data_IF_243797629549
#
_entry.id   IF_243797629549
#
_cell.length_a   1.000
_cell.length_b   1.000
_cell.length_c   1.000
_cell.angle_alpha   90.00
_cell.angle_beta   90.00
_cell.angle_gamma   90.00
#
_symmetry.space_group_name_H-M   'P 1'
#
loop_
_entity.id
_entity.type
_entity.pdbx_description
1 polymer ?
#
# COMPACT_ATOMS: atom_id res chain seq x y z
N UNK A 1 -31.65 70.98 26.28
CA UNK A 1 -32.53 71.63 25.65
C UNK A 1 -32.86 71.74 24.17
N UNK A 2 -33.39 70.73 23.27
CA UNK A 2 -34.35 70.11 23.09
C UNK A 2 -34.49 69.55 21.85
N UNK A 3 -35.01 68.26 21.93
CA UNK A 3 -35.97 66.95 21.08
C UNK A 3 -35.25 66.88 19.85
N UNK A 4 -35.29 65.42 18.87
CA UNK A 4 -36.58 64.68 19.25
C UNK A 4 -36.18 63.24 18.70
N UNK A 5 -37.19 62.60 19.10
CA UNK A 5 -37.31 61.09 18.76
C UNK A 5 -37.74 59.95 17.30
N UNK A 6 -37.25 59.04 17.43
CA UNK A 6 -37.10 57.80 16.70
C UNK A 6 -38.87 57.23 16.66
N UNK A 7 -39.61 57.24 15.86
CA UNK A 7 -39.30 55.58 15.47
C UNK A 7 -40.39 55.04 13.87
N UNK A 8 -39.58 53.63 13.76
CA UNK A 8 -40.53 52.66 13.07
C UNK A 8 -39.36 52.15 12.06
N UNK A 9 -39.30 50.67 12.75
CA UNK A 9 -40.31 49.45 12.34
C UNK A 9 -39.86 49.01 10.70
N UNK A 10 -38.90 48.09 10.55
CA UNK A 10 -39.07 47.11 9.33
C UNK A 10 -38.79 45.75 9.63
N UNK A 11 -39.76 45.64 10.25
CA UNK A 11 -39.54 43.52 10.24
C UNK A 11 -39.46 42.60 8.71
N UNK A 12 -38.46 41.92 8.49
CA UNK A 12 -38.34 41.29 7.50
C UNK A 12 -37.33 40.61 7.16
N UNK A 13 -37.58 39.02 7.92
CA UNK A 13 -36.72 37.76 7.80
C UNK A 13 -36.34 37.50 6.34
N UNK A 14 -35.33 37.76 5.88
CA UNK A 14 -34.73 37.24 4.36
C UNK A 14 -33.78 36.23 4.57
N UNK A 15 -33.97 34.98 4.59
CA UNK A 15 -32.92 33.91 4.21
C UNK A 15 -31.92 34.15 3.13
N UNK A 16 -31.51 34.98 3.25
CA UNK A 16 -30.10 34.86 1.96
C UNK A 16 -29.15 33.89 1.92
N UNK A 17 -29.65 32.55 1.98
CA UNK A 17 -28.84 31.19 1.37
C UNK A 17 -27.90 31.26 0.84
N UNK A 18 -27.32 32.19 0.49
CA UNK A 18 -25.87 32.12 -0.51
C UNK A 18 -25.12 30.72 -0.24
N UNK A 19 -25.15 29.79 -1.42
CA UNK A 19 -24.06 28.82 -1.24
C UNK A 19 -23.28 29.21 -1.41
N UNK A 20 -22.31 28.65 -0.05
CA UNK A 20 -20.94 28.34 0.33
C UNK A 20 -20.65 27.75 -0.85
N UNK A 21 -19.57 28.35 -2.27
CA UNK A 21 -19.18 27.70 -3.24
C UNK A 21 -18.57 26.78 -2.43
N UNK A 22 -18.91 25.34 -2.60
CA UNK A 22 -17.83 24.14 -2.64
C UNK A 22 -16.61 24.24 -3.04
N UNK A 23 -15.69 24.30 -2.26
CA UNK A 23 -14.44 24.43 -2.87
C UNK A 23 -14.11 22.61 -3.38
N UNK A 24 -14.39 22.74 -4.59
CA UNK A 24 -14.17 22.02 -5.25
C UNK A 24 -12.93 21.53 -4.47
N UNK A 25 -12.78 20.60 -3.97
CA UNK A 25 -11.70 19.94 -3.40
C UNK A 25 -10.12 19.90 -4.60
N UNK A 26 -9.66 21.08 -5.01
CA UNK A 26 -8.88 20.60 -5.69
C UNK A 26 -8.00 19.27 -5.72
N UNK A 27 -7.84 18.10 -6.63
CA UNK A 27 -7.42 17.32 -6.34
C UNK A 27 -5.68 18.24 -5.70
N UNK A 28 -4.87 17.74 -4.91
CA UNK A 28 -4.09 18.19 -4.38
C UNK A 28 -2.59 17.97 -5.34
N UNK A 29 -1.97 19.12 -5.86
CA UNK A 29 -0.87 19.30 -6.77
C UNK A 29 0.42 18.10 -6.19
N UNK A 30 1.19 17.79 -7.24
CA UNK A 30 2.41 17.06 -6.85
C UNK A 30 2.93 17.53 -5.58
N UNK A 31 3.28 18.80 -6.31
CA UNK A 31 4.17 19.34 -5.24
C UNK A 31 3.56 19.64 -3.66
N UNK A 32 2.42 19.59 -3.37
CA UNK A 32 1.81 19.31 -1.90
C UNK A 32 1.34 18.06 -1.46
N UNK A 33 1.53 17.03 -2.27
CA UNK A 33 1.92 15.46 -2.67
C UNK A 33 2.81 15.18 -1.49
N UNK A 34 4.07 16.08 -2.23
CA UNK A 34 5.58 15.50 -2.01
C UNK A 34 5.63 16.17 -0.23
N UNK A 35 4.98 17.84 -0.45
CA UNK A 35 5.25 18.38 1.01
C UNK A 35 4.33 17.50 2.19
N UNK A 36 3.84 16.52 2.39
CA UNK A 36 2.89 15.64 3.24
C UNK A 36 4.21 14.69 3.60
N UNK A 37 4.32 15.04 4.86
CA UNK A 37 5.12 13.83 5.28
C UNK A 37 4.83 12.21 4.86
N UNK A 38 5.93 11.47 4.92
CA UNK A 38 4.75 10.06 4.62
C UNK A 38 5.19 9.70 6.09
N UNK A 39 3.99 8.53 6.13
CA UNK A 39 3.56 7.92 7.18
C UNK A 39 4.77 7.03 7.73
N UNK A 40 6.41 6.96 8.54
CA UNK A 40 7.03 6.53 8.75
C UNK A 40 7.33 4.78 8.35
N UNK A 41 5.65 4.10 9.14
CA UNK A 41 5.82 2.88 9.28
C UNK A 41 5.09 1.98 7.64
N UNK A 42 4.86 3.13 7.19
CA UNK A 42 4.59 2.57 5.65
C UNK A 42 5.51 2.61 4.65
N UNK A 43 6.69 3.94 4.98
CA UNK A 43 7.99 3.40 4.60
C UNK A 43 8.44 2.35 4.98
N UNK A 44 8.51 1.88 6.08
CA UNK A 44 9.54 1.17 6.74
C UNK A 44 8.92 -0.40 6.01
N UNK A 45 7.44 -0.04 6.25
CA UNK A 45 6.99 -1.47 5.11
C UNK A 45 7.30 -1.84 3.92
N UNK A 46 7.19 -0.85 3.08
CA UNK A 46 7.94 -0.54 1.79
C UNK A 46 9.64 -1.16 1.76
N UNK A 47 10.50 -0.18 2.67
CA UNK A 47 11.66 -0.87 2.50
C UNK A 47 11.60 -2.78 3.26
N UNK A 48 11.14 -3.14 3.89
CA UNK A 48 10.86 -4.60 3.89
C UNK A 48 10.62 -5.52 2.96
N UNK A 49 10.55 -5.10 1.47
CA UNK A 49 10.04 -5.00 0.27
C UNK A 49 11.92 -5.81 -0.37
N UNK A 50 12.86 -4.99 0.18
CA UNK A 50 14.14 -5.25 -0.13
C UNK A 50 15.02 -6.95 0.36
N UNK A 51 13.48 -7.52 1.10
CA UNK A 51 13.90 -8.83 1.26
C UNK A 51 13.44 -9.91 0.51
N UNK A 52 11.98 -9.30 -0.21
CA UNK A 52 11.55 -9.67 -1.34
C UNK A 52 12.71 -9.45 -2.36
N UNK A 53 13.34 -8.70 -2.65
CA UNK A 53 14.33 -8.05 -3.56
C UNK A 53 15.81 -9.56 -3.57
N UNK A 54 16.05 -9.39 -2.42
CA UNK A 54 17.42 -9.99 -2.19
C UNK A 54 17.06 -11.80 -2.22
N UNK A 55 15.74 -12.34 -1.40
CA UNK A 55 15.35 -13.33 -1.45
C UNK A 55 14.58 -14.16 -3.02
N UNK A 56 13.93 -13.43 -3.86
CA UNK A 56 13.70 -13.34 -5.32
C UNK A 56 15.36 -13.75 -6.04
N UNK A 57 15.85 -12.71 -5.75
CA UNK A 57 17.14 -12.78 -6.95
C UNK A 57 18.35 -13.67 -6.51
N UNK A 58 18.65 -14.13 -5.16
CA UNK A 58 19.10 -15.08 -4.85
C UNK A 58 18.81 -16.50 -5.59
N UNK A 59 17.30 -16.56 -5.48
CA UNK A 59 16.69 -17.86 -6.47
C UNK A 59 16.97 -17.66 -7.58
N UNK A 60 16.36 -16.55 -7.82
CA UNK A 60 16.92 -16.64 -9.94
C UNK A 60 18.26 -16.73 -9.97
N UNK A 61 19.00 -16.10 -9.59
CA UNK A 61 20.69 -16.44 -9.74
C UNK A 61 20.94 -18.35 -9.71
N UNK A 62 20.75 -18.79 -8.87
CA UNK A 62 20.60 -20.06 -8.18
C UNK A 62 19.84 -20.79 -9.67
N UNK A 63 18.82 -20.87 -9.93
CA UNK A 63 18.06 -21.20 -11.30
C UNK A 63 18.51 -21.16 -12.52
N UNK A 64 19.17 -19.68 -12.50
CA UNK A 64 20.24 -19.30 -13.60
C UNK A 64 21.47 -20.70 -13.66
N UNK A 65 22.34 -20.98 -12.46
CA UNK A 65 22.71 -21.78 -12.33
C UNK A 65 22.51 -23.29 -12.22
N UNK A 66 21.63 -23.48 -11.93
CA UNK A 66 21.17 -25.28 -11.49
C UNK A 66 20.48 -25.65 -12.49
N UNK A 67 19.84 -24.11 -13.38
CA UNK A 67 18.63 -24.96 -14.09
C UNK A 67 17.39 -24.99 -13.70
N UNK A 68 16.11 -24.14 -14.67
CA UNK A 68 15.15 -23.61 -14.11
C UNK A 68 14.11 -25.22 -13.66
N UNK A 69 14.49 -25.99 -14.08
CA UNK A 69 14.11 -27.73 -13.50
C UNK A 69 14.10 -27.86 -12.39
N UNK A 70 15.20 -27.13 -11.55
CA UNK A 70 15.77 -27.95 -10.27
C UNK A 70 14.56 -28.10 -9.80
N UNK A 71 14.37 -29.16 -8.51
CA UNK A 71 13.65 -28.88 -7.28
C UNK A 71 13.42 -27.80 -6.47
N UNK A 72 12.96 -27.10 -6.37
CA UNK A 72 12.70 -26.25 -5.43
C UNK A 72 13.11 -26.67 -3.94
N UNK A 73 12.39 -28.24 -3.57
CA UNK A 73 13.04 -28.65 -2.73
C UNK A 73 14.43 -29.11 -2.14
N UNK A 74 15.25 -29.32 -3.21
CA UNK A 74 16.92 -29.22 -3.18
C UNK A 74 17.23 -27.90 -2.11
N UNK A 75 16.68 -26.74 -2.44
CA UNK A 75 17.25 -25.78 -1.48
C UNK A 75 17.03 -25.95 0.18
N UNK A 76 18.13 -24.78 0.57
CA UNK A 76 17.54 -25.12 1.96
C UNK A 76 16.77 -24.43 2.50
N UNK A 77 15.89 -25.36 4.16
CA UNK A 77 14.41 -24.49 4.40
C UNK A 77 14.82 -23.05 4.52
N UNK A 78 13.78 -22.17 3.54
CA UNK A 78 13.36 -20.61 4.11
C UNK A 78 14.13 -20.10 2.15
N UNK A 79 14.49 -21.28 1.13
CA UNK A 79 15.22 -20.63 0.21
C UNK A 79 14.42 -22.09 -1.47
N UNK A 80 12.53 -22.03 -0.53
CA UNK A 80 12.22 -23.22 -1.05
C UNK A 80 11.23 -22.16 -2.19
N UNK A 81 11.87 -21.75 -3.48
CA UNK A 81 10.78 -20.69 -3.91
C UNK A 81 10.66 -21.67 -5.54
N UNK A 82 9.83 -21.76 -6.14
CA UNK A 82 9.54 -22.08 -6.95
C UNK A 82 10.05 -20.90 -8.42
N UNK A 83 10.56 -21.01 -9.05
CA UNK A 83 11.45 -20.29 -10.05
C UNK A 83 9.86 -18.77 -10.47
N UNK A 84 8.81 -19.07 -10.79
CA UNK A 84 7.94 -18.22 -10.78
C UNK A 84 7.78 -17.40 -9.62
N UNK A 85 7.83 -17.88 -8.21
CA UNK A 85 7.49 -17.38 -7.20
C UNK A 85 8.92 -16.50 -6.59
N UNK A 86 9.88 -16.70 -7.06
CA UNK A 86 11.37 -15.91 -7.21
C UNK A 86 11.08 -14.86 -8.52
N UNK A 87 10.29 -14.45 -9.03
CA UNK A 87 10.27 -14.06 -10.15
C UNK A 87 9.73 -13.04 -9.32
N UNK A 88 8.22 -13.67 -9.08
CA UNK A 88 7.33 -12.49 -8.29
C UNK A 88 8.07 -11.65 -7.09
N UNK A 89 8.40 -12.21 -6.22
CA UNK A 89 9.09 -11.65 -5.18
C UNK A 89 10.66 -11.05 -5.72
N UNK A 90 10.85 -10.87 -6.30
CA UNK A 90 12.13 -10.29 -7.44
C UNK A 90 11.36 -8.95 -7.92
N UNK A 91 10.30 -8.94 -8.68
CA UNK A 91 9.77 -7.56 -8.88
C UNK A 91 9.19 -7.14 -8.16
N UNK A 92 8.28 -7.47 -7.23
CA UNK A 92 7.66 -6.80 -6.16
C UNK A 92 8.83 -6.40 -5.29
N UNK A 93 9.80 -6.85 -4.69
CA UNK A 93 10.57 -6.52 -4.20
C UNK A 93 11.47 -5.37 -4.78
N UNK A 94 11.87 -5.53 -6.24
CA UNK A 94 12.88 -4.45 -6.73
C UNK A 94 11.48 -3.28 -6.52
N UNK A 95 10.26 -2.96 -7.00
CA UNK A 95 9.17 -2.24 -7.34
C UNK A 95 9.28 -1.34 -5.26
N UNK A 96 9.23 -2.58 -4.54
CA UNK A 96 9.04 -1.82 -3.00
C UNK A 96 10.48 -1.12 -2.59
N UNK A 97 11.32 -1.92 -2.85
CA UNK A 97 12.74 -0.77 -2.76
C UNK A 97 12.64 0.31 -3.42
N UNK A 98 12.57 0.57 -4.94
CA UNK A 98 12.75 1.75 -5.58
C UNK A 98 11.73 2.89 -4.60
N UNK A 99 10.04 2.05 -4.43
CA UNK A 99 9.75 3.25 -3.67
C UNK A 99 9.78 3.39 -2.34
N UNK A 100 10.30 2.66 -1.39
CA UNK A 100 10.88 2.93 0.40
C UNK A 100 11.96 3.65 0.48
N UNK A 101 13.09 3.82 -0.71
CA UNK A 101 13.97 4.61 -0.70
C UNK A 101 13.81 5.69 -1.49
N UNK A 102 13.27 5.90 -2.77
CA UNK A 102 13.77 6.87 -3.82
C UNK A 102 12.74 7.44 -3.53
N UNK A 103 11.07 6.96 -3.70
CA UNK A 103 9.92 7.57 -3.45
C UNK A 103 9.00 7.22 -2.41
N UNK A 104 9.01 7.46 -1.61
CA UNK A 104 8.83 7.01 -0.19
C UNK A 104 6.92 7.73 -0.11
N UNK A 105 6.62 8.86 -1.00
CA UNK A 105 5.27 9.39 -1.92
C UNK A 105 4.63 8.33 -1.65
N UNK A 106 4.80 7.25 -2.72
CA UNK A 106 4.13 6.17 -3.03
C UNK A 106 4.18 4.83 -1.99
N UNK A 107 4.82 5.05 -0.94
CA UNK A 107 4.92 3.63 -0.24
C UNK A 107 3.67 3.46 0.05
N UNK A 108 2.15 4.22 0.50
CA UNK A 108 0.99 3.46 0.97
C UNK A 108 0.28 2.98 -0.53
N UNK A 109 0.49 3.89 -1.39
CA UNK A 109 -0.42 2.96 -2.78
C UNK A 109 0.67 2.01 -3.09
N UNK A 110 2.02 1.61 -2.83
CA UNK A 110 2.71 0.33 -3.21
C UNK A 110 2.09 -0.83 -1.88
N UNK A 111 2.08 -0.67 -0.03
CA UNK A 111 1.83 -1.50 0.62
C UNK A 111 0.47 -1.85 0.64
N UNK A 112 -0.27 -0.80 -0.23
CA UNK A 112 -1.99 -1.31 -0.64
C UNK A 112 -1.92 -2.71 -1.86
N UNK A 113 -1.06 -1.92 -2.31
CA UNK A 113 -1.02 -2.84 -3.90
C UNK A 113 -0.76 -4.20 -3.79
N UNK A 114 0.52 -4.22 -2.88
CA UNK A 114 1.49 -5.70 -2.36
C UNK A 114 0.47 -6.54 -1.98
N UNK A 115 -0.51 -5.90 -0.82
CA UNK A 115 -1.22 -6.41 0.33
C UNK A 115 -2.76 -6.73 -0.63
N UNK A 116 -3.31 -6.47 -1.58
CA UNK A 116 -4.24 -6.70 -2.69
C UNK A 116 -3.43 -8.20 -3.58
N UNK A 117 -2.85 -7.94 -3.85
CA UNK A 117 -1.85 -8.57 -5.07
C UNK A 117 -1.79 -10.27 -4.18
N UNK A 118 -0.82 -10.59 -2.72
CA UNK A 118 -0.39 -11.28 -2.29
C UNK A 118 -2.16 -12.03 -1.72
N UNK A 119 -3.26 -11.40 -1.40
CA UNK A 119 -4.32 -11.68 -0.41
C UNK A 119 -5.29 -12.22 -1.91
N UNK A 120 -4.95 -12.11 -3.32
CA UNK A 120 -5.48 -12.63 -4.55
C UNK A 120 -4.47 -13.69 -4.77
N UNK A 121 -3.47 -13.80 -4.42
CA UNK A 121 -2.43 -15.50 -4.52
C UNK A 121 -2.87 -15.88 -3.34
N UNK A 122 -3.04 -15.80 -2.00
CA UNK A 122 -3.22 -16.39 -1.14
C UNK A 122 -4.37 -17.25 -1.26
N UNK A 123 -5.80 -16.33 -1.38
CA UNK A 123 -7.16 -16.96 -1.72
C UNK A 123 -6.92 -17.74 -2.72
N UNK A 124 -6.39 -17.92 -4.10
CA UNK A 124 -5.83 -18.77 -4.67
C UNK A 124 -5.56 -20.20 -4.51
N UNK A 125 -4.35 -19.94 -3.80
CA UNK A 125 -3.62 -21.10 -3.27
C UNK A 125 -4.01 -21.37 -2.15
N UNK A 126 -5.24 -20.62 -1.62
CA UNK A 126 -6.33 -21.67 -0.39
C UNK A 126 -6.88 -22.35 -1.16
N UNK A 127 -7.42 -22.26 -1.87
CA UNK A 127 -8.50 -23.51 -2.56
C UNK A 127 -8.51 -23.96 -3.64
N UNK A 128 -6.86 -23.73 -4.50
CA UNK A 128 -6.72 -25.20 -5.37
C UNK A 128 -5.26 -26.19 -4.63
N UNK A 129 -4.56 -25.52 -3.51
CA UNK A 129 -3.82 -26.16 -2.80
C UNK A 129 -1.99 -26.04 -4.15
N UNK A 130 -2.28 -24.90 -5.21
CA UNK A 130 -1.26 -24.56 -6.08
C UNK A 130 -1.87 -23.29 -6.48
N UNK A 131 -1.21 -22.22 -6.68
CA UNK A 131 -1.66 -20.62 -6.68
C UNK A 131 -0.83 -20.46 -8.26
N UNK A 132 -0.89 -20.26 -8.85
CA UNK A 132 -0.31 -20.09 -10.46
C UNK A 132 0.55 -20.89 -10.71
N UNK A 133 0.59 -22.68 -10.60
CA UNK A 133 1.39 -23.45 -10.53
C UNK A 133 2.38 -23.77 -8.99
N UNK A 134 2.23 -23.07 -8.97
CA UNK A 134 3.17 -22.93 -7.36
C UNK A 134 2.56 -23.18 -6.47
N UNK A 135 3.67 -24.98 -5.47
CA UNK A 135 3.11 -25.39 -4.66
C UNK A 135 3.75 -24.72 -3.46
N UNK A 136 2.52 -23.90 -2.43
CA UNK A 136 3.26 -23.10 -1.33
C UNK A 136 2.84 -24.44 -0.48
N UNK A 137 4.01 -24.86 0.33
CA UNK A 137 4.33 -25.37 1.87
C UNK A 137 3.28 -24.54 2.53
N UNK A 138 2.47 -25.47 3.46
CA UNK A 138 1.95 -24.76 4.34
C UNK A 138 2.90 -23.62 5.54
N UNK A 139 4.20 -23.70 5.76
CA UNK A 139 4.50 -22.70 6.34
C UNK A 139 4.91 -21.64 5.31
N UNK A 140 5.30 -21.38 4.27
CA UNK A 140 5.35 -20.22 3.26
C UNK A 140 4.05 -19.73 2.93
N UNK A 141 2.65 -20.54 2.99
CA UNK A 141 1.36 -20.08 3.17
C UNK A 141 1.37 -19.18 4.29
N UNK A 142 1.50 -19.67 5.21
CA UNK A 142 1.79 -18.74 6.65
C UNK A 142 2.47 -17.45 6.27
N UNK A 143 3.37 -17.59 6.22
CA UNK A 143 4.55 -16.53 6.49
C UNK A 143 3.90 -15.47 5.26
N UNK A 144 3.11 -15.26 3.73
CA UNK A 144 2.58 -14.29 3.43
C UNK A 144 0.80 -13.93 4.17
N UNK A 145 0.30 -15.05 4.40
CA UNK A 145 -0.78 -14.70 5.23
C UNK A 145 -0.20 -13.47 6.23
N UNK A 146 0.38 -13.82 7.05
CA UNK A 146 1.45 -12.80 8.26
C UNK A 146 1.58 -11.16 7.34
N UNK A 147 2.12 -11.92 6.20
CA UNK A 147 2.63 -10.62 5.56
C UNK A 147 1.83 -9.34 5.31
N UNK A 148 0.67 -10.10 5.12
CA UNK A 148 -0.43 -9.85 3.71
C UNK A 148 -1.67 -9.04 5.13
N UNK A 149 -1.35 -9.57 6.08
CA UNK A 149 -2.32 -9.07 7.68
C UNK A 149 -1.20 -7.52 7.72
N UNK A 150 0.01 -7.86 8.12
CA UNK A 150 0.36 -6.62 8.37
C UNK A 150 0.81 -5.46 7.18
N UNK A 151 0.60 -6.04 5.50
CA UNK A 151 0.68 -4.75 4.99
C UNK A 151 -0.59 -4.22 4.56
N UNK A 152 -2.00 -4.76 4.84
CA UNK A 152 -3.20 -4.04 4.68
C UNK A 152 -3.65 -3.50 6.55
N UNK A 153 -2.94 -3.80 7.22
CA UNK A 153 -2.92 -2.94 8.61
C UNK A 153 -2.12 -1.72 8.83
N UNK A 154 -0.80 -1.81 7.89
CA UNK A 154 -0.06 -0.17 7.47
C UNK A 154 -0.96 0.64 6.77
N UNK A 155 -1.23 0.31 5.65
CA UNK A 155 -1.56 0.37 4.48
C UNK A 155 -3.19 1.35 4.73
N UNK A 156 -4.19 0.80 5.76
CA UNK A 156 -5.57 1.20 6.29
C UNK A 156 -5.39 1.89 7.41
N UNK A 157 -4.32 2.14 8.49
CA UNK A 157 -4.11 3.08 9.29
C UNK A 157 -3.17 4.03 8.51
N UNK A 158 -3.02 4.59 7.39
CA UNK A 158 -2.08 5.25 6.50
C UNK A 158 -3.18 6.34 5.93
N UNK A 159 -4.49 5.68 5.18
CA UNK A 159 -5.48 5.59 4.86
C UNK A 159 -6.34 6.52 6.02
N UNK A 160 -6.78 5.91 7.19
CA UNK A 160 -7.79 6.58 8.12
C UNK A 160 -6.88 7.76 8.63
N UNK A 161 -5.62 7.48 9.01
CA UNK A 161 -4.96 9.13 9.55
C UNK A 161 -4.81 10.37 8.52
N UNK A 162 -4.68 9.87 7.20
CA UNK A 162 -4.93 10.75 5.79
C UNK A 162 -5.98 11.40 5.80
N UNK A 163 -6.89 10.60 6.30
CA UNK A 163 -8.44 11.15 6.10
C UNK A 163 -8.69 12.27 7.73
N UNK A 164 -8.34 11.93 8.71
CA UNK A 164 -8.07 12.72 9.60
C UNK A 164 -7.66 14.10 9.36
N UNK A 165 -6.67 14.57 8.74
CA UNK A 165 -5.77 15.85 8.45
C UNK A 165 -7.13 16.08 7.51
N UNK A 166 -7.63 17.62 8.18
CA UNK A 166 -8.63 18.77 7.44
C UNK A 166 -7.77 19.07 5.78
#
# INVERSE_FOLDING_TARGET
MTGDQSPKSGSGTGAGSGPGKSEERRAPTDEELDATPPLPLVVWAARCASYFLALGGIMLVSYAVYGFDTDPNSFPPGFRLNPLQAAVNFVWGLAGTLVGFFRPRHATAFVLAFAAFYTVIAGFGTFEGSALGMHLGTPAKIFYWVVVAFAWTAGLYALLKRSDRP
#
